data_IF_876873966795
#
_entry.id   IF_876873966795
#
_cell.length_a   1.000
_cell.length_b   1.000
_cell.length_c   1.000
_cell.angle_alpha   90.00
_cell.angle_beta   90.00
_cell.angle_gamma   90.00
#
_symmetry.space_group_name_H-M   'P 1'
#
loop_
_entity.id
_entity.type
_entity.pdbx_description
1 polymer ?
#
# COMPACT_ATOMS: atom_id res chain seq x y z
N UNK A 1 5.98 -0.83 4.58
CA UNK A 1 4.43 -0.25 4.24
C UNK A 1 4.37 0.92 4.15
N UNK A 2 4.89 1.89 4.90
CA UNK A 2 4.36 3.44 4.64
C UNK A 2 5.57 4.13 3.47
N UNK A 3 6.72 3.17 3.85
CA UNK A 3 7.49 3.57 2.04
C UNK A 3 7.11 3.10 0.84
N UNK A 4 6.31 2.23 0.52
CA UNK A 4 5.85 1.58 -0.81
C UNK A 4 4.59 2.49 -1.03
N UNK A 5 3.69 2.43 0.08
CA UNK A 5 2.39 3.67 -0.16
C UNK A 5 2.91 5.26 -0.19
N UNK A 6 4.03 5.41 0.34
CA UNK A 6 4.22 6.87 0.05
C UNK A 6 4.79 6.77 -1.29
N UNK A 7 5.43 5.95 -1.69
CA UNK A 7 6.53 6.02 -2.83
C UNK A 7 5.70 6.04 -4.02
N UNK A 8 4.12 4.72 -4.16
CA UNK A 8 3.82 4.95 -5.00
C UNK A 8 2.81 6.50 -5.33
N UNK A 9 2.81 6.79 -4.36
CA UNK A 9 1.50 7.88 -4.29
C UNK A 9 2.00 9.13 -5.05
N UNK A 10 3.41 8.93 -4.70
CA UNK A 10 4.65 9.96 -5.05
C UNK A 10 4.96 10.16 -6.83
N UNK A 11 4.73 8.91 -7.31
CA UNK A 11 5.11 8.11 -8.33
C UNK A 11 3.54 8.42 -9.87
N UNK A 12 2.42 7.18 -9.63
CA UNK A 12 1.34 7.25 -9.85
C UNK A 12 0.59 6.48 -9.29
N UNK A 13 -0.69 6.54 -9.70
CA UNK A 13 -1.57 5.69 -9.20
C UNK A 13 -1.53 4.28 -9.67
N UNK A 14 -1.98 3.52 -8.47
CA UNK A 14 -1.63 1.70 -8.00
C UNK A 14 -2.10 1.07 -7.14
N UNK A 15 -1.98 -0.36 -7.37
CA UNK A 15 -2.79 -1.00 -6.26
C UNK A 15 -2.32 -2.02 -5.37
N UNK A 16 -2.11 -1.49 -4.02
CA UNK A 16 -1.23 -3.05 -2.82
C UNK A 16 -1.95 -4.08 -2.91
N UNK A 17 -2.07 -5.15 -2.77
CA UNK A 17 -3.17 -6.22 -2.17
C UNK A 17 -2.28 -6.83 -1.00
N UNK A 18 -2.54 -6.82 -0.54
CA UNK A 18 -2.05 -8.55 1.00
C UNK A 18 -2.43 -9.54 0.75
N UNK A 19 -1.45 -10.06 1.32
CA UNK A 19 -1.73 -11.87 2.02
C UNK A 19 -2.09 -12.26 0.50
N UNK A 20 -0.84 -11.68 -0.49
CA UNK A 20 -0.92 -12.80 -1.58
C UNK A 20 0.82 -12.74 -1.41
N UNK A 21 1.44 -13.97 -2.09
CA UNK A 21 2.48 -14.52 -2.42
C UNK A 21 3.37 -13.79 -3.57
N UNK A 22 4.07 -13.01 -3.36
CA UNK A 22 4.77 -12.18 -4.18
C UNK A 22 4.97 -13.08 -5.46
N UNK A 23 5.45 -14.40 -5.38
CA UNK A 23 6.02 -15.05 -6.41
C UNK A 23 5.14 -15.80 -7.12
N UNK A 24 4.69 -16.62 -6.01
CA UNK A 24 3.68 -17.65 -6.42
C UNK A 24 1.93 -17.28 -6.87
N UNK A 25 1.91 -15.87 -6.49
CA UNK A 25 0.11 -15.38 -6.70
C UNK A 25 -0.78 -16.21 -5.61
N UNK A 26 -0.21 -17.09 -4.67
CA UNK A 26 -1.17 -18.08 -3.69
C UNK A 26 -1.70 -16.92 -3.10
N UNK A 27 -2.83 -17.20 -2.70
CA UNK A 27 -3.73 -16.14 -2.28
C UNK A 27 -4.22 -16.78 -0.59
N UNK A 28 -3.02 -16.21 0.36
CA UNK A 28 -3.17 -16.79 1.62
C UNK A 28 -4.59 -16.34 2.76
N UNK A 29 -4.96 -15.35 2.43
CA UNK A 29 -5.93 -14.97 2.80
C UNK A 29 -5.91 -14.37 4.52
N UNK A 30 -6.52 -13.04 5.02
CA UNK A 30 -6.43 -12.58 6.17
C UNK A 30 -8.17 -12.97 6.99
N UNK A 31 -7.37 -14.16 7.96
CA UNK A 31 -8.26 -14.48 9.17
C UNK A 31 -9.21 -13.66 9.55
N UNK A 32 -10.32 -13.62 9.21
CA UNK A 32 -11.28 -12.62 10.00
C UNK A 32 -11.51 -11.67 10.97
N UNK A 33 -11.24 -12.36 11.97
CA UNK A 33 -10.78 -12.02 13.36
C UNK A 33 -9.33 -10.99 13.36
N UNK A 34 -8.85 -11.14 12.55
CA UNK A 34 -7.52 -10.28 12.81
C UNK A 34 -7.85 -9.14 10.91
N UNK A 35 -9.20 -8.78 11.01
CA UNK A 35 -9.08 -8.07 9.64
C UNK A 35 -8.94 -6.79 10.07
N UNK A 36 -10.26 -6.31 11.49
CA UNK A 36 -9.94 -4.84 11.64
C UNK A 36 -8.60 -4.79 12.21
N UNK A 37 -7.68 -5.80 12.79
CA UNK A 37 -6.54 -5.10 13.04
C UNK A 37 -5.42 -4.77 11.78
N UNK A 38 -5.89 -5.15 10.66
CA UNK A 38 -5.03 -4.98 9.59
C UNK A 38 -5.35 -3.48 9.24
N UNK A 39 -6.38 -3.62 8.96
CA UNK A 39 -6.84 -2.41 8.36
C UNK A 39 -6.87 -1.05 9.31
N UNK A 40 -7.01 -1.16 10.82
CA UNK A 40 -6.43 -0.11 11.82
C UNK A 40 -5.02 0.18 11.78
N UNK A 41 -4.12 -1.06 11.61
CA UNK A 41 -2.73 -0.58 11.23
C UNK A 41 -2.69 -0.09 9.74
N UNK A 42 -3.01 0.16 8.62
CA UNK A 42 -3.06 0.34 7.56
C UNK A 42 -3.47 2.04 7.61
N UNK A 43 -4.61 2.04 8.82
CA UNK A 43 -5.23 3.67 8.68
C UNK A 43 -4.03 4.43 9.91
N UNK A 44 -3.36 4.05 10.22
CA UNK A 44 -2.15 4.32 11.38
C UNK A 44 -1.02 4.63 10.34
N UNK A 45 -0.82 4.13 9.86
CA UNK A 45 0.70 3.92 8.65
C UNK A 45 -0.21 5.52 7.53
N UNK A 46 -1.27 5.50 7.31
CA UNK A 46 -1.64 6.45 6.03
C UNK A 46 -1.73 7.42 6.89
N UNK A 47 -2.09 7.82 7.83
CA UNK A 47 -2.43 9.17 8.87
C UNK A 47 -0.93 9.72 10.01
N UNK A 48 -0.66 8.72 10.63
CA UNK A 48 0.25 8.64 11.57
C UNK A 48 1.71 8.58 11.29
N UNK A 49 2.34 7.70 10.07
CA UNK A 49 3.40 8.05 9.31
C UNK A 49 3.57 8.18 8.30
N UNK A 50 3.10 9.07 7.51
CA UNK A 50 3.46 9.34 6.20
C UNK A 50 2.69 10.63 6.26
N UNK A 51 3.91 12.01 5.85
CA UNK A 51 3.65 13.40 5.83
C UNK A 51 3.77 14.16 4.43
N UNK A 52 2.58 14.55 3.98
CA UNK A 52 1.58 15.04 4.60
C UNK A 52 0.55 13.86 5.07
N UNK A 53 -0.10 13.41 5.47
CA UNK A 53 -0.94 12.22 5.21
C UNK A 53 -1.82 11.98 4.09
N UNK A 54 -1.60 10.74 4.08
CA UNK A 54 -1.72 9.79 3.06
C UNK A 54 -3.42 9.57 2.64
N UNK A 55 -4.22 10.07 2.05
CA UNK A 55 -6.01 9.08 1.27
C UNK A 55 -5.45 8.02 0.54
N UNK A 56 -5.97 6.89 1.25
CA UNK A 56 -5.97 5.81 0.32
C UNK A 56 -7.69 4.94 0.06
N UNK A 57 -7.77 4.37 -0.51
CA UNK A 57 -9.16 3.19 -0.36
C UNK A 57 -8.58 1.68 -0.17
N UNK A 58 -9.27 1.39 1.42
CA UNK A 58 -9.36 0.58 1.65
C UNK A 58 -10.30 -0.78 1.46
N UNK A 59 -9.76 -1.62 0.68
CA UNK A 59 -11.23 -2.95 0.48
C UNK A 59 -10.85 -4.05 0.84
N UNK A 60 -12.04 -4.69 1.69
CA UNK A 60 -12.18 -6.16 1.67
C UNK A 60 -12.50 -6.49 0.55
N UNK A 61 -11.78 -8.15 -0.64
CA UNK A 61 -12.25 -8.92 -1.02
C UNK A 61 -11.87 -10.13 -0.43
N UNK A 62 -13.29 -10.63 -1.17
CA UNK A 62 -13.22 -12.15 -1.13
C UNK A 62 -12.56 -12.89 -2.48
N UNK A 63 -11.94 -13.96 -2.82
CA UNK A 63 -11.49 -14.03 -3.74
C UNK A 63 -11.16 -15.65 -3.55
N UNK A 64 -11.77 -16.22 -4.57
CA UNK A 64 -11.31 -17.57 -4.51
C UNK A 64 -10.08 -17.96 -4.14
N UNK A 65 -9.16 -19.23 -3.67
CA UNK A 65 -8.14 -19.85 -3.94
C UNK A 65 -7.67 -20.87 -5.11
N UNK A 66 -6.38 -21.16 -5.17
CA UNK A 66 -6.13 -22.18 -6.15
C UNK A 66 -7.44 -23.27 -6.00
N UNK A 67 -7.71 -23.85 -4.77
CA UNK A 67 -8.40 -24.83 -4.49
C UNK A 67 -9.98 -24.51 -4.30
N UNK A 68 -10.33 -23.36 -5.22
CA UNK A 68 -11.96 -22.61 -4.97
C UNK A 68 -12.10 -22.35 -3.49
N UNK A 69 -11.45 -22.09 -2.63
CA UNK A 69 -11.93 -22.01 -1.37
C UNK A 69 -11.87 -20.71 -1.07
N UNK A 70 -12.75 -19.69 -0.94
CA UNK A 70 -13.10 -18.33 -0.41
C UNK A 70 -12.10 -18.02 0.47
N UNK A 71 -11.15 -16.88 0.40
CA UNK A 71 -9.98 -15.85 1.08
C UNK A 71 -10.64 -14.66 0.90
N UNK A 72 -10.37 -13.90 2.46
CA UNK A 72 -10.11 -12.74 2.31
C UNK A 72 -8.91 -12.02 2.43
N UNK A 73 -9.09 -11.42 1.56
CA UNK A 73 -7.71 -10.13 1.20
C UNK A 73 -7.99 -8.60 0.95
N UNK A 74 -7.21 -8.07 1.45
CA UNK A 74 -7.16 -5.99 1.58
C UNK A 74 -6.45 -5.93 0.51
N UNK A 75 -7.16 -5.08 -0.61
CA UNK A 75 -6.91 -4.49 -1.92
C UNK A 75 -7.02 -2.64 -1.21
N UNK A 76 -5.81 -2.22 -1.49
CA UNK A 76 -5.46 -0.77 -1.21
C UNK A 76 -5.21 -0.10 -2.85
N UNK A 77 -6.41 0.61 -2.66
CA UNK A 77 -6.05 1.36 -3.70
C UNK A 77 -5.12 3.07 -3.33
N UNK A 78 -3.85 3.47 -3.99
CA UNK A 78 -2.89 4.30 -3.91
C UNK A 78 -3.17 5.29 -4.84
N UNK A 79 -4.36 6.35 -4.88
CA UNK A 79 -4.24 7.61 -5.91
C UNK A 79 -2.52 7.73 -6.32
N UNK A 80 -2.94 8.59 -7.26
CA UNK A 80 -1.35 9.71 -7.46
C UNK A 80 -1.78 10.52 -6.54
N UNK A 81 -0.81 11.41 -5.81
CA UNK A 81 -0.87 12.52 -5.50
C UNK A 81 -0.97 13.77 -5.69
N UNK A 82 -1.29 14.84 -5.41
CA UNK A 82 -0.60 16.29 -6.00
C UNK A 82 0.85 16.25 -4.86
N UNK A 83 0.54 16.28 -4.03
CA UNK A 83 1.56 16.46 -2.64
C UNK A 83 2.85 15.27 -2.72
N UNK A 84 3.84 15.82 -2.53
CA UNK A 84 5.07 14.84 -2.14
C UNK A 84 5.05 14.27 -0.77
N UNK A 85 4.66 13.08 -0.42
CA UNK A 85 4.45 12.36 0.93
C UNK A 85 6.00 11.62 1.18
N UNK A 86 6.15 11.92 2.18
CA UNK A 86 7.73 11.53 3.47
C UNK A 86 7.27 10.39 4.15
N UNK A 87 7.72 9.44 4.04
CA UNK A 87 7.26 8.16 4.93
C UNK A 87 9.14 8.00 5.88
N UNK A 88 8.65 7.60 6.57
CA UNK A 88 9.91 7.61 8.03
C UNK A 88 11.45 7.20 7.46
N UNK A 89 11.03 6.28 6.39
CA UNK A 89 12.69 6.45 5.92
C UNK A 89 13.04 7.46 4.73
N UNK A 90 12.49 8.50 4.24
CA UNK A 90 12.26 9.34 3.40
C UNK A 90 11.48 10.10 2.55
N UNK A 91 11.72 10.28 1.12
CA UNK A 91 11.01 10.49 0.31
C UNK A 91 11.26 10.37 -1.07
N UNK A 92 10.53 8.90 -1.15
CA UNK A 92 10.68 7.89 -2.40
C UNK A 92 9.72 7.94 -3.72
N UNK A 93 10.05 7.23 -4.88
CA UNK A 93 9.50 7.41 -5.51
C UNK A 93 9.31 5.93 -6.21
N UNK A 94 8.59 5.41 -6.82
CA UNK A 94 8.51 3.83 -6.91
C UNK A 94 8.76 3.86 -8.83
N UNK A 95 10.22 2.94 -8.43
CA UNK A 95 10.57 2.44 -9.97
C UNK A 95 10.51 0.85 -10.06
N UNK A 96 9.36 0.11 -10.95
CA UNK A 96 9.10 -1.03 -11.01
C UNK A 96 8.80 -1.92 -9.46
N UNK A 97 9.16 -2.83 -9.33
CA UNK A 97 9.09 -3.78 -7.78
C UNK A 97 9.96 -3.03 -6.72
N UNK A 98 10.84 -1.41 -7.30
CA UNK A 98 11.91 -1.03 -6.34
C UNK A 98 11.60 0.18 -5.85
N UNK A 99 11.84 0.97 -5.29
CA UNK A 99 11.98 2.48 -4.75
C UNK A 99 13.20 2.92 -4.98
N UNK A 100 13.32 4.65 -5.53
CA UNK A 100 14.43 5.18 -5.25
C UNK A 100 13.82 6.95 -4.36
N UNK A 101 15.12 7.48 -3.33
CA UNK A 101 14.67 8.43 -2.90
C UNK A 101 14.73 9.43 -4.34
N UNK A 102 13.94 10.26 -3.51
CA UNK A 102 13.76 11.58 -4.37
C UNK A 102 14.64 12.69 -4.18
N UNK A 103 15.67 13.08 -5.21
CA UNK A 103 16.16 14.36 -4.68
C UNK A 103 15.73 15.85 -4.58
N UNK A 104 16.29 16.50 -3.85
CA UNK A 104 15.74 17.64 -3.18
C UNK A 104 15.27 18.23 -4.90
N UNK A 105 15.80 18.40 -5.56
CA UNK A 105 15.07 19.22 -7.45
C UNK A 105 14.14 18.51 -7.54
N UNK A 106 13.63 17.06 -7.04
CA UNK A 106 12.25 16.66 -7.20
C UNK A 106 11.23 16.53 -6.81
N UNK A 107 11.39 17.33 -5.40
CA UNK A 107 10.41 17.78 -3.98
C UNK A 107 9.79 18.47 -4.92
N UNK A 108 9.90 19.37 -5.75
CA UNK A 108 9.06 20.52 -6.21
C UNK A 108 8.20 19.78 -7.56
N UNK A 109 6.95 20.26 -6.82
CA UNK A 109 5.77 19.86 -7.77
C UNK A 109 5.12 21.06 -7.75
#
# INVERSE_FOLDING_TARGET
MADELAAMANTASGIIVLRVGDKTRDILGIPAEKLDIVEGWLRSICNDSIDPPLDCVIRELIVPDQQSDEKIILRIDVPRSLFVHKSPNGYFHRIGSSWREIKPDGLAR
#
